data_IF_409990958539
#
_entry.id   IF_409990958539
#
_cell.length_a   1.000
_cell.length_b   1.000
_cell.length_c   1.000
_cell.angle_alpha   90.00
_cell.angle_beta   90.00
_cell.angle_gamma   90.00
#
_symmetry.space_group_name_H-M   'P 1'
#
loop_
_entity.id
_entity.type
_entity.pdbx_description
1 polymer ?
#
# COMPACT_ATOMS: atom_id res chain seq x y z
N UNK A 1 -28.54 -31.14 -82.16
CA UNK A 1 -28.14 -31.95 -81.62
C UNK A 1 -27.17 -30.64 -80.42
N UNK A 2 -27.82 -29.64 -79.17
CA UNK A 2 -27.44 -28.67 -78.78
C UNK A 2 -26.84 -29.11 -77.27
N UNK A 3 -25.45 -28.72 -77.27
CA UNK A 3 -24.75 -29.00 -75.93
C UNK A 3 -24.89 -28.19 -75.08
N UNK A 4 -25.49 -28.00 -73.95
CA UNK A 4 -25.54 -26.96 -72.68
C UNK A 4 -24.41 -26.95 -72.07
N UNK A 5 -23.56 -25.99 -71.92
CA UNK A 5 -22.56 -25.89 -70.98
C UNK A 5 -23.16 -25.14 -69.47
N UNK A 6 -22.66 -25.73 -68.51
CA UNK A 6 -23.20 -25.24 -67.24
C UNK A 6 -22.15 -24.60 -66.70
N UNK A 7 -22.14 -23.35 -66.10
CA UNK A 7 -21.23 -22.55 -65.50
C UNK A 7 -21.29 -23.09 -64.19
N UNK A 8 -20.38 -23.46 -63.36
CA UNK A 8 -20.26 -23.40 -61.99
C UNK A 8 -19.51 -21.99 -61.62
N UNK A 9 -20.42 -21.80 -61.20
CA UNK A 9 -20.42 -20.50 -59.99
C UNK A 9 -19.27 -20.28 -58.60
N UNK A 10 -18.06 -20.23 -58.95
CA UNK A 10 -17.14 -20.45 -57.42
C UNK A 10 -17.66 -19.15 -56.71
N UNK A 11 -18.18 -19.53 -55.34
CA UNK A 11 -18.22 -18.78 -54.67
C UNK A 11 -16.89 -18.75 -53.31
N UNK A 12 -16.04 -17.59 -53.53
CA UNK A 12 -15.08 -17.29 -52.50
C UNK A 12 -15.42 -17.54 -51.23
N UNK A 13 -15.72 -18.06 -50.59
CA UNK A 13 -15.70 -17.52 -48.89
C UNK A 13 -15.00 -16.87 -48.37
N UNK A 14 -14.85 -15.64 -48.51
CA UNK A 14 -13.51 -14.96 -47.86
C UNK A 14 -13.71 -15.14 -46.20
N UNK A 15 -13.14 -15.63 -45.42
CA UNK A 15 -13.29 -16.33 -43.78
C UNK A 15 -12.31 -14.52 -43.50
N UNK A 16 -12.53 -13.79 -43.13
CA UNK A 16 -11.96 -12.43 -41.79
C UNK A 16 -11.97 -13.28 -41.18
N UNK A 17 -10.73 -13.26 -41.05
CA UNK A 17 -9.62 -13.98 -39.13
C UNK A 17 -9.82 -12.14 -38.40
N UNK A 18 -10.73 -12.09 -37.66
CA UNK A 18 -11.02 -11.34 -36.20
C UNK A 18 -9.79 -11.37 -35.41
N UNK A 19 -8.78 -10.97 -35.54
CA UNK A 19 -7.73 -11.18 -34.60
C UNK A 19 -8.49 -10.97 -33.05
N UNK A 20 -8.32 -11.21 -32.04
CA UNK A 20 -8.75 -10.59 -31.12
C UNK A 20 -7.85 -9.72 -30.73
N UNK A 21 -8.53 -8.53 -30.82
CA UNK A 21 -7.96 -7.52 -29.84
C UNK A 21 -7.69 -7.62 -27.90
N UNK A 22 -5.99 -7.34 -28.14
CA UNK A 22 -5.88 -7.43 -26.70
C UNK A 22 -6.57 -6.13 -26.19
N UNK A 23 -7.74 -6.72 -25.17
CA UNK A 23 -8.07 -5.79 -24.23
C UNK A 23 -6.92 -5.25 -23.24
N UNK A 24 -6.27 -4.31 -23.42
CA UNK A 24 -5.79 -3.59 -22.69
C UNK A 24 -6.73 -3.04 -20.98
N UNK A 25 -6.34 -3.73 -20.26
CA UNK A 25 -7.12 -3.52 -19.09
C UNK A 25 -7.11 -2.15 -18.70
N UNK A 26 -8.27 -1.17 -19.09
CA UNK A 26 -8.31 0.61 -18.87
C UNK A 26 -8.13 0.23 -17.23
N UNK A 27 -7.22 1.43 -17.34
CA UNK A 27 -6.87 1.64 -15.57
C UNK A 27 -7.80 2.95 -15.76
N UNK A 28 -8.94 2.55 -14.64
CA UNK A 28 -9.91 3.22 -14.35
C UNK A 28 -9.67 3.06 -12.17
N UNK A 29 -11.00 3.92 -12.24
CA UNK A 29 -11.63 3.57 -10.77
C UNK A 29 -12.46 2.39 -10.10
N UNK A 30 -12.36 1.81 -10.68
CA UNK A 30 -12.74 0.52 -10.81
C UNK A 30 -11.80 -0.83 -9.75
N UNK A 31 -12.27 -1.25 -9.08
CA UNK A 31 -11.43 -2.20 -8.14
C UNK A 31 -10.25 -3.06 -9.17
N UNK A 32 -10.83 -3.27 -10.28
CA UNK A 32 -9.87 -4.29 -11.49
C UNK A 32 -9.04 -3.47 -12.11
N UNK A 33 -9.04 -2.10 -12.45
CA UNK A 33 -8.56 -1.07 -13.27
C UNK A 33 -7.61 -0.63 -11.62
N UNK A 34 -7.70 -0.47 -10.54
CA UNK A 34 -7.22 0.27 -9.61
C UNK A 34 -6.13 -1.13 -9.23
N UNK A 35 -6.23 -2.13 -9.70
CA UNK A 35 -5.41 -3.89 -9.62
C UNK A 35 -4.71 -3.43 -10.32
N UNK A 36 -4.80 -3.02 -11.42
CA UNK A 36 -4.33 -3.06 -12.80
C UNK A 36 -2.69 -2.33 -13.03
N UNK A 37 -3.47 -1.07 -12.24
CA UNK A 37 -2.42 0.29 -12.34
C UNK A 37 -1.72 -0.32 -11.02
N UNK A 38 -2.08 -0.73 -9.64
CA UNK A 38 -1.15 -1.68 -8.93
C UNK A 38 0.13 -3.02 -9.71
N UNK A 39 -0.80 -3.53 -10.77
CA UNK A 39 -0.11 -4.50 -11.12
C UNK A 39 1.11 -3.74 -11.92
N UNK A 40 1.17 -2.88 -12.59
CA UNK A 40 1.94 -2.31 -13.41
C UNK A 40 2.92 -1.58 -12.45
N UNK A 41 2.76 -0.92 -11.73
CA UNK A 41 3.73 -0.74 -10.42
C UNK A 41 4.66 -1.43 -9.81
N UNK A 42 4.38 -2.39 -9.76
CA UNK A 42 4.84 -3.85 -9.14
C UNK A 42 6.21 -4.30 -10.01
N UNK A 43 5.27 -4.09 -11.31
CA UNK A 43 6.38 -4.86 -12.56
C UNK A 43 7.45 -3.80 -13.01
N UNK A 44 6.65 -2.16 -12.64
CA UNK A 44 8.10 -0.98 -12.94
C UNK A 44 8.73 -1.12 -11.62
N UNK A 45 8.75 -1.53 -10.19
CA UNK A 45 9.82 -1.48 -9.29
C UNK A 45 10.20 -2.94 -9.47
N UNK A 46 9.75 -4.04 -9.72
CA UNK A 46 10.59 -5.00 -9.84
C UNK A 46 11.59 -4.99 -10.91
N UNK A 47 11.07 -4.05 -12.00
CA UNK A 47 12.38 -4.14 -12.84
C UNK A 47 13.61 -2.90 -12.81
N UNK A 48 12.74 -1.55 -11.82
CA UNK A 48 13.42 -0.34 -11.99
C UNK A 48 13.57 0.23 -12.96
N UNK A 49 12.35 0.20 -13.59
CA UNK A 49 11.76 0.72 -15.12
C UNK A 49 10.58 1.25 -15.09
N UNK A 50 10.14 2.10 -14.96
CA UNK A 50 8.51 3.14 -15.30
C UNK A 50 8.09 3.28 -16.24
N UNK A 51 9.00 3.27 -17.70
CA UNK A 51 8.96 2.95 -18.69
C UNK A 51 6.79 2.59 -19.03
N UNK A 52 6.94 1.97 -18.44
CA UNK A 52 5.80 0.75 -19.63
C UNK A 52 4.35 1.30 -18.62
N UNK A 53 4.39 2.02 -17.51
CA UNK A 53 3.61 2.66 -16.60
C UNK A 53 2.48 4.11 -17.68
N UNK A 54 1.39 3.64 -17.37
CA UNK A 54 0.24 4.68 -18.20
C UNK A 54 0.34 6.18 -17.26
N UNK A 55 1.61 6.79 -17.16
CA UNK A 55 1.60 8.22 -16.66
C UNK A 55 0.74 8.83 -17.04
N UNK A 56 0.26 9.48 -16.30
CA UNK A 56 -0.76 11.19 -17.09
C UNK A 56 0.75 12.04 -17.35
N UNK A 57 0.45 13.40 -17.92
CA UNK A 57 1.05 14.11 -18.58
C UNK A 57 1.23 15.30 -16.74
N UNK A 58 2.75 15.26 -16.50
CA UNK A 58 2.90 15.89 -15.43
C UNK A 58 2.61 15.06 -13.85
N UNK A 59 2.47 13.66 -14.25
CA UNK A 59 2.30 12.90 -13.06
C UNK A 59 3.12 13.36 -12.10
N UNK A 60 3.22 13.21 -10.89
CA UNK A 60 3.80 13.83 -9.75
C UNK A 60 4.18 12.19 -9.10
N UNK A 61 5.49 12.25 -9.02
CA UNK A 61 6.45 11.46 -8.07
C UNK A 61 7.31 11.96 -6.51
N UNK A 62 6.66 11.15 -6.05
CA UNK A 62 6.89 11.93 -4.65
C UNK A 62 7.66 10.72 -3.19
N UNK A 63 8.98 10.53 -2.90
CA UNK A 63 9.07 10.13 -1.70
C UNK A 63 9.32 10.95 -0.68
N UNK A 64 8.93 10.09 0.66
CA UNK A 64 9.07 10.65 1.96
C UNK A 64 8.69 12.15 1.82
N UNK A 65 7.33 12.03 1.07
CA UNK A 65 6.41 13.55 1.20
C UNK A 65 7.39 14.93 0.65
N UNK A 66 8.41 14.41 -0.34
CA UNK A 66 9.17 15.54 -1.37
C UNK A 66 8.59 15.20 -2.29
N UNK A 67 8.56 15.83 -3.57
CA UNK A 67 8.45 15.55 -4.74
C UNK A 67 10.02 15.60 -5.49
N UNK A 68 9.99 14.32 -5.71
CA UNK A 68 11.74 13.98 -6.50
C UNK A 68 11.06 13.43 -7.88
N UNK A 69 11.92 13.89 -9.21
CA UNK A 69 11.90 13.36 -10.33
C UNK A 69 11.60 11.94 -10.23
N UNK A 70 10.82 11.31 -11.54
CA UNK A 70 10.80 10.05 -11.17
C UNK A 70 12.11 9.35 -11.88
N UNK A 71 12.64 10.04 -12.53
CA UNK A 71 13.90 9.31 -13.10
C UNK A 71 15.48 9.06 -12.11
N UNK A 72 15.24 10.05 -11.14
CA UNK A 72 16.23 9.40 -9.73
C UNK A 72 16.01 9.04 -8.48
N UNK A 73 14.25 8.72 -8.57
CA UNK A 73 13.66 8.03 -7.37
C UNK A 73 13.65 6.40 -7.30
N UNK A 74 13.33 5.41 -6.37
CA UNK A 74 13.77 4.18 -5.90
C UNK A 74 12.76 3.52 -7.04
N UNK A 75 12.03 4.04 -7.52
CA UNK A 75 11.08 3.08 -8.70
C UNK A 75 12.64 2.96 -9.51
N UNK A 76 13.67 3.32 -9.90
CA UNK A 76 14.66 2.93 -10.93
C UNK A 76 15.42 1.94 -10.43
N UNK A 77 15.50 1.59 -8.98
CA UNK A 77 15.93 0.57 -8.28
C UNK A 77 15.19 -0.29 -8.57
N UNK A 78 16.07 -1.31 -9.42
CA UNK A 78 15.64 -3.32 -9.63
C UNK A 78 15.35 -3.32 -8.21
N UNK A 79 14.03 -4.12 -7.87
CA UNK A 79 14.06 -4.93 -6.33
C UNK A 79 13.33 -6.01 -6.72
N UNK A 80 13.71 -7.20 -6.01
CA UNK A 80 13.28 -8.92 -5.96
C UNK A 80 12.05 -8.25 -4.74
N UNK A 81 10.54 -8.16 -5.24
CA UNK A 81 10.09 -8.11 -4.10
C UNK A 81 9.42 -9.46 -3.60
N UNK A 82 9.63 -9.78 -2.46
CA UNK A 82 9.82 -11.07 -1.59
C UNK A 82 8.03 -10.85 -1.09
N UNK A 83 7.72 -9.64 -0.56
CA UNK A 83 5.68 -10.03 -0.38
C UNK A 83 5.37 -8.76 -0.76
N UNK A 84 4.46 -8.31 -0.71
CA UNK A 84 3.62 -7.77 -1.42
C UNK A 84 1.89 -7.69 -0.89
N UNK A 85 1.60 -6.21 -0.34
CA UNK A 85 -0.04 -6.34 0.36
C UNK A 85 -0.65 -4.93 -0.57
N UNK A 86 -1.92 -5.07 -0.98
CA UNK A 86 -2.08 -4.10 -1.54
C UNK A 86 -3.92 -3.85 -0.64
N UNK A 87 -4.19 -2.01 -0.70
CA UNK A 87 -5.00 -2.02 -0.55
C UNK A 87 -5.72 -1.04 -1.93
N UNK A 88 -7.15 -1.30 -1.92
CA UNK A 88 -7.72 -0.54 -3.01
C UNK A 88 -8.95 0.56 -3.06
N UNK A 89 -8.58 1.50 -2.84
CA UNK A 89 -10.01 2.59 -2.71
C UNK A 89 -10.68 2.98 -3.95
N UNK A 90 -11.60 2.90 -4.60
CA UNK A 90 -12.64 2.96 -5.73
C UNK A 90 -13.21 4.66 -5.24
N UNK A 91 -12.99 4.86 -4.14
CA UNK A 91 -14.39 6.29 -3.93
C UNK A 91 -13.21 7.51 -3.88
N UNK A 92 -12.14 7.18 -3.87
CA UNK A 92 -10.87 8.20 -3.82
C UNK A 92 -9.54 7.89 -5.33
N UNK A 93 -10.43 6.59 -5.69
CA UNK A 93 -9.61 6.21 -7.03
C UNK A 93 -7.90 6.22 -6.95
N UNK A 94 -7.50 5.53 -5.57
CA UNK A 94 -6.34 5.41 -4.74
C UNK A 94 -5.85 3.88 -4.50
N UNK A 95 -4.34 3.28 -4.55
CA UNK A 95 -4.51 2.12 -3.99
C UNK A 95 -3.10 2.51 -2.85
N UNK A 96 -3.13 1.78 -2.16
CA UNK A 96 -1.52 1.49 -1.65
C UNK A 96 -1.48 0.42 -1.73
N UNK A 97 -0.05 -0.32 -1.57
CA UNK A 97 0.78 -1.19 -1.61
C UNK A 97 1.67 -1.15 -0.92
N UNK A 98 2.17 -1.96 0.14
CA UNK A 98 3.13 -2.24 0.86
C UNK A 98 4.23 -3.39 0.25
N UNK A 99 5.43 -3.15 0.69
CA UNK A 99 6.34 -4.05 -0.23
C UNK A 99 7.65 -4.41 0.54
N UNK A 100 7.86 -5.41 0.83
CA UNK A 100 9.04 -6.25 1.46
C UNK A 100 9.89 -6.44 0.34
N UNK A 101 11.42 -5.82 0.46
CA UNK A 101 12.29 -6.41 -0.25
C UNK A 101 13.59 -6.63 1.45
N UNK A 102 14.05 -7.90 1.01
CA UNK A 102 14.78 -8.62 2.61
C UNK A 102 15.79 -8.90 1.59
N UNK A 103 16.76 -8.05 0.49
CA UNK A 103 17.81 -8.33 0.24
C UNK A 103 18.71 -7.59 0.80
N UNK A 104 19.64 -8.47 1.34
CA UNK A 104 21.12 -7.97 2.39
C UNK A 104 21.31 -6.75 1.70
N UNK A 105 21.99 -6.80 0.74
CA UNK A 105 22.49 -5.43 0.13
C UNK A 105 21.80 -4.23 0.13
N UNK A 106 20.52 -4.44 0.08
CA UNK A 106 19.70 -3.14 -0.09
C UNK A 106 18.08 -3.67 0.22
N UNK A 107 18.13 -3.89 1.81
CA UNK A 107 16.54 -4.16 1.96
C UNK A 107 15.75 -2.89 2.07
N UNK A 108 14.68 -2.84 1.83
CA UNK A 108 13.21 -2.13 1.88
C UNK A 108 12.20 -2.47 2.29
N UNK A 109 11.39 -1.88 3.01
CA UNK A 109 9.86 -1.66 3.31
C UNK A 109 9.28 -0.63 2.81
N UNK A 110 8.58 -0.89 1.41
CA UNK A 110 7.74 0.86 0.78
C UNK A 110 6.70 0.45 1.30
N UNK A 111 5.57 1.98 1.74
CA UNK A 111 4.52 1.99 1.77
C UNK A 111 3.98 2.61 0.54
N UNK A 112 3.60 2.33 -0.40
CA UNK A 112 3.16 3.38 -2.01
C UNK A 112 1.67 3.74 -2.16
N UNK A 113 1.78 4.79 -2.20
CA UNK A 113 0.21 5.09 -2.50
C UNK A 113 0.50 5.48 -4.36
N UNK A 114 -0.87 4.80 -5.05
CA UNK A 114 -0.94 5.48 -6.40
C UNK A 114 -2.37 6.13 -6.29
N UNK A 115 -2.28 7.11 -7.32
CA UNK A 115 -3.53 8.09 -7.26
C UNK A 115 -4.41 7.79 -8.96
N UNK A 116 -5.24 7.35 -9.33
CA UNK A 116 -5.54 7.26 -10.78
C UNK A 116 -6.21 8.77 -11.36
N UNK A 117 -6.40 8.92 -12.34
CA UNK A 117 -6.96 9.67 -12.83
C UNK A 117 -7.39 9.52 -14.29
N UNK A 118 -8.85 9.19 -14.41
CA UNK A 118 -9.37 8.18 -15.53
C UNK A 118 -8.94 7.19 -16.21
N UNK A 119 -7.90 7.28 -16.52
CA UNK A 119 -7.35 5.70 -17.43
C UNK A 119 -5.57 5.82 -17.23
N UNK A 120 -4.97 6.74 -16.55
CA UNK A 120 -3.53 7.33 -16.40
C UNK A 120 -3.11 7.36 -14.98
N UNK A 121 -2.47 6.97 -14.63
CA UNK A 121 -1.44 7.37 -13.44
C UNK A 121 -1.20 9.30 -13.32
N UNK A 122 -1.64 9.23 -12.10
CA UNK A 122 -1.63 10.74 -11.97
C UNK A 122 -0.65 11.19 -10.84
N UNK A 123 -0.38 10.32 -10.06
CA UNK A 123 0.52 10.30 -8.80
C UNK A 123 1.15 8.92 -8.24
N UNK A 124 2.17 9.06 -7.94
CA UNK A 124 3.13 7.71 -7.40
C UNK A 124 3.55 8.45 -5.91
N UNK A 125 3.25 8.21 -4.55
CA UNK A 125 4.17 8.22 -3.76
C UNK A 125 4.22 7.73 -2.60
N UNK A 126 5.50 7.25 -2.31
CA UNK A 126 6.46 6.20 -2.04
C UNK A 126 6.85 6.42 -0.54
N UNK A 127 6.49 6.13 0.79
CA UNK A 127 7.40 6.19 1.89
C UNK A 127 8.31 5.08 1.60
N UNK A 128 9.06 5.55 1.85
CA UNK A 128 10.45 4.27 1.61
C UNK A 128 11.20 4.43 2.91
N UNK A 129 11.50 3.48 3.31
CA UNK A 129 12.41 2.63 4.61
C UNK A 129 13.26 1.88 4.55
N UNK A 130 14.65 2.54 4.76
CA UNK A 130 15.84 1.39 4.90
C UNK A 130 16.52 1.44 6.16
N UNK A 131 17.51 1.15 6.14
CA UNK A 131 18.57 0.57 7.17
C UNK A 131 19.23 1.98 7.60
N UNK A 132 18.78 2.57 9.25
CA UNK A 132 18.53 3.95 9.46
C UNK A 132 17.27 4.80 9.57
N UNK A 133 16.48 3.93 9.61
CA UNK A 133 15.41 4.38 9.20
C UNK A 133 14.52 3.98 10.58
N UNK A 134 13.58 4.54 11.53
CA UNK A 134 12.71 4.25 12.30
C UNK A 134 12.73 2.39 12.66
N UNK A 135 13.19 1.91 13.92
CA UNK A 135 13.02 0.59 14.12
C UNK A 135 13.16 0.02 12.44
N UNK A 136 13.71 0.26 12.07
CA UNK A 136 13.62 -0.63 10.26
C UNK A 136 14.73 -2.10 10.70
N UNK A 137 13.44 -3.20 9.99
CA UNK A 137 13.72 -4.46 10.18
C UNK A 137 13.42 -5.13 8.83
N UNK A 138 13.55 -5.41 7.56
CA UNK A 138 12.61 -5.80 6.35
C UNK A 138 12.74 -7.64 7.02
N UNK A 139 13.59 -8.34 7.68
CA UNK A 139 13.32 -9.41 7.71
C UNK A 139 12.39 -10.14 9.18
N UNK A 140 12.31 -8.89 9.67
CA UNK A 140 11.25 -9.42 11.07
C UNK A 140 9.64 -9.11 10.29
N UNK A 141 10.14 -7.52 9.27
CA UNK A 141 9.31 -7.40 8.80
C UNK A 141 8.08 -8.66 7.54
N UNK A 142 8.90 -9.06 6.80
CA UNK A 142 8.84 -9.91 6.43
C UNK A 142 8.39 -11.44 6.94
N UNK A 143 9.05 -11.88 8.31
CA UNK A 143 8.72 -12.82 9.19
C UNK A 143 7.09 -12.76 9.64
N UNK A 144 6.61 -11.34 10.01
CA UNK A 144 4.94 -11.96 10.69
C UNK A 144 4.37 -11.15 8.99
N UNK A 145 4.66 -10.12 8.30
CA UNK A 145 3.30 -9.97 7.50
C UNK A 145 2.41 -11.03 6.47
N UNK A 146 3.18 -11.68 5.90
CA UNK A 146 2.40 -12.86 5.44
C UNK A 146 2.01 -13.81 5.93
N UNK A 147 1.95 -14.27 7.36
CA UNK A 147 0.94 -14.68 8.51
C UNK A 147 -0.40 -13.89 8.61
N UNK A 148 -0.24 -13.00 8.71
CA UNK A 148 -1.73 -12.01 9.38
C UNK A 148 -2.97 -12.36 7.66
N UNK A 149 -4.13 -12.30 8.70
CA UNK A 149 -4.91 -12.62 7.62
C UNK A 149 -5.82 -11.04 7.20
N UNK A 150 -5.38 -10.38 5.57
CA UNK A 150 -6.00 -9.33 5.79
C UNK A 150 -6.81 -10.00 4.32
N UNK A 151 -7.98 -10.51 4.61
CA UNK A 151 -8.52 -11.21 3.50
C UNK A 151 -9.54 -10.38 3.22
N UNK A 152 -10.63 -10.82 2.04
CA UNK A 152 -11.75 -10.16 1.90
C UNK A 152 -12.88 -10.46 2.83
N UNK A 153 -13.59 -9.37 3.84
CA UNK A 153 -14.72 -9.35 4.62
C UNK A 153 -15.98 -9.91 3.85
N UNK A 154 -16.69 -10.92 4.43
CA UNK A 154 -17.66 -10.88 3.57
C UNK A 154 -18.97 -9.53 3.89
N UNK A 155 -19.60 -9.39 2.58
CA UNK A 155 -20.27 -8.32 2.21
C UNK A 155 -20.98 -7.34 3.74
N UNK A 156 -21.82 -8.40 4.15
CA UNK A 156 -22.48 -8.12 5.58
C UNK A 156 -21.77 -8.03 6.81
N UNK A 157 -20.43 -7.90 6.62
CA UNK A 157 -19.81 -7.93 8.03
C UNK A 157 -18.72 -6.35 7.60
N UNK A 158 -18.87 -6.14 6.50
CA UNK A 158 -17.86 -5.10 6.46
C UNK A 158 -18.14 -4.16 7.01
N UNK A 159 -17.29 -3.19 7.58
CA UNK A 159 -17.08 -1.91 8.61
C UNK A 159 -17.21 -0.92 7.41
N UNK A 160 -18.25 0.31 7.56
CA UNK A 160 -18.02 1.73 6.53
C UNK A 160 -16.75 2.17 6.90
N UNK A 161 -16.64 3.00 5.79
CA UNK A 161 -15.07 4.30 5.65
C UNK A 161 -15.09 4.65 6.87
N UNK A 162 -16.53 5.43 7.46
CA UNK A 162 -16.64 6.26 8.50
C UNK A 162 -16.34 5.43 9.59
N UNK A 163 -16.11 4.05 9.91
CA UNK A 163 -16.21 3.17 11.23
C UNK A 163 -14.16 3.00 10.67
N UNK A 164 -13.54 2.72 9.43
CA UNK A 164 -12.37 2.24 9.50
C UNK A 164 -11.64 3.48 9.94
N UNK A 165 -12.22 4.81 9.35
CA UNK A 165 -11.02 6.15 9.35
C UNK A 165 -11.12 6.52 11.05
N UNK A 166 -12.75 6.61 11.67
CA UNK A 166 -12.99 6.50 13.18
C UNK A 166 -11.75 5.90 14.16
N UNK A 167 -11.56 4.25 14.13
CA UNK A 167 -10.85 3.44 14.81
C UNK A 167 -9.32 3.99 14.26
N UNK A 168 -8.91 4.44 12.73
CA UNK A 168 -7.83 4.88 13.08
C UNK A 168 -7.50 6.19 13.78
N UNK A 169 -8.43 7.32 13.51
CA UNK A 169 -7.71 8.44 13.96
C UNK A 169 -8.10 8.35 15.56
N UNK A 170 -8.60 7.11 16.29
CA UNK A 170 -9.17 6.67 18.02
C UNK A 170 -7.48 6.61 18.46
N UNK A 171 -6.63 5.56 17.05
CA UNK A 171 -4.95 5.45 17.39
C UNK A 171 -4.47 6.37 17.63
N UNK A 172 -4.25 6.99 16.34
CA UNK A 172 -3.68 8.13 16.07
C UNK A 172 -3.65 9.15 16.81
N UNK A 173 -5.01 9.30 17.84
CA UNK A 173 -5.14 10.62 18.72
C UNK A 173 -4.54 10.23 20.03
N UNK A 174 -4.56 8.74 20.17
CA UNK A 174 -3.94 8.35 21.08
C UNK A 174 -2.47 8.69 21.68
N UNK A 175 -1.60 8.85 20.68
CA UNK A 175 0.03 9.18 20.69
C UNK A 175 -0.05 10.48 21.86
N UNK A 176 -0.54 11.66 21.62
CA UNK A 176 -0.63 13.04 21.56
C UNK A 176 -1.31 12.68 23.56
N UNK A 177 -2.29 12.10 23.86
CA UNK A 177 -3.18 12.26 25.15
C UNK A 177 -2.78 11.12 26.35
N UNK A 178 -2.61 9.81 25.17
CA UNK A 178 -2.12 8.77 25.91
C UNK A 178 -3.82 8.02 26.29
N UNK A 179 -4.62 8.51 25.36
CA UNK A 179 -6.28 8.21 25.77
C UNK A 179 -6.56 6.36 25.50
N UNK A 180 -5.69 5.72 25.86
CA UNK A 180 -5.57 3.87 25.42
C UNK A 180 -6.85 3.31 25.49
N UNK A 181 -7.93 4.00 26.33
CA UNK A 181 -9.00 3.38 26.54
C UNK A 181 -9.84 3.19 25.48
N UNK A 182 -10.13 5.01 24.44
CA UNK A 182 -10.48 5.37 23.70
C UNK A 182 -10.21 4.70 22.16
N UNK A 183 -9.29 3.77 21.84
CA UNK A 183 -9.22 3.16 20.82
C UNK A 183 -9.77 2.12 21.25
N UNK A 184 -10.84 1.84 20.21
CA UNK A 184 -11.12 0.47 19.37
C UNK A 184 -10.30 -0.71 19.33
N UNK A 185 -9.71 -1.21 20.30
CA UNK A 185 -8.87 -2.03 20.45
C UNK A 185 -9.36 -3.98 19.95
N UNK A 186 -9.01 -4.38 19.31
CA UNK A 186 -9.23 -5.83 19.11
C UNK A 186 -8.53 -6.94 19.82
N UNK A 187 -8.99 -8.09 20.09
CA UNK A 187 -8.23 -8.91 20.66
C UNK A 187 -7.87 -10.43 19.75
N UNK A 188 -6.50 -10.97 19.33
CA UNK A 188 -5.55 -10.68 19.26
C UNK A 188 -5.22 -9.32 18.77
N UNK A 189 -4.68 -8.46 19.08
CA UNK A 189 -4.24 -6.97 18.10
C UNK A 189 -2.37 -6.93 17.97
N UNK A 190 -2.06 -7.28 16.54
CA UNK A 190 -0.52 -7.43 16.16
C UNK A 190 -0.73 -6.12 15.61
N UNK A 191 0.84 -5.18 16.66
CA UNK A 191 1.50 -4.00 15.59
C UNK A 191 3.02 -4.27 15.33
N UNK A 192 3.26 -4.21 14.42
CA UNK A 192 4.47 -4.22 13.43
C UNK A 192 5.33 -2.87 13.33
N UNK A 193 5.96 -2.34 14.09
CA UNK A 193 6.90 -0.79 13.75
C UNK A 193 8.35 -1.54 13.55
N UNK A 194 7.90 -0.43 12.15
CA UNK A 194 9.29 -0.71 11.07
C UNK A 194 9.99 -2.02 11.05
N UNK A 195 9.15 -3.41 11.68
CA UNK A 195 9.57 -4.85 11.86
C UNK A 195 9.85 -5.16 13.38
N UNK A 196 9.77 -3.95 14.26
CA UNK A 196 9.83 -4.38 15.54
C UNK A 196 8.38 -5.02 15.78
N UNK A 197 7.71 -6.09 16.08
CA UNK A 197 6.42 -6.72 16.47
C UNK A 197 6.31 -6.15 18.33
N UNK A 198 5.52 -5.30 18.53
CA UNK A 198 4.98 -5.11 19.74
C UNK A 198 4.18 -6.19 20.72
N UNK A 199 4.06 -6.70 21.85
CA UNK A 199 3.30 -7.45 21.94
C UNK A 199 4.20 -8.82 22.80
N UNK A 200 3.61 -9.92 23.06
CA UNK A 200 4.24 -10.83 23.42
C UNK A 200 3.75 -12.12 23.03
N UNK A 201 3.27 -12.37 21.47
CA UNK A 201 2.79 -13.24 20.88
C UNK A 201 1.74 -13.96 21.46
N UNK A 202 0.67 -13.98 22.90
CA UNK A 202 0.11 -14.63 22.94
C UNK A 202 -1.52 -14.24 22.43
N UNK A 203 -2.45 -15.19 22.78
CA UNK A 203 -3.71 -14.79 22.14
C UNK A 203 -4.37 -13.39 22.73
N UNK A 204 -4.10 -13.16 23.91
CA UNK A 204 -4.68 -11.90 24.51
C UNK A 204 -3.70 -10.25 24.37
N UNK A 205 -2.42 -10.59 23.39
CA UNK A 205 -2.16 -9.07 22.95
C UNK A 205 -2.95 -8.37 22.60
N UNK A 206 -2.46 -7.17 23.04
CA UNK A 206 -3.03 -6.08 22.49
C UNK A 206 -1.92 -5.20 21.64
N UNK A 207 -2.29 -4.33 20.79
CA UNK A 207 -1.38 -3.19 20.12
C UNK A 207 -1.43 -1.50 20.74
N UNK A 208 -1.82 -2.05 21.90
CA UNK A 208 -1.23 -0.63 23.12
C UNK A 208 0.18 -0.39 23.36
N UNK A 209 0.30 -1.69 23.75
CA UNK A 209 2.48 -1.91 24.12
C UNK A 209 3.05 -0.74 23.50
N UNK A 210 3.41 -0.15 24.44
CA UNK A 210 4.80 1.20 24.07
C UNK A 210 3.99 2.39 23.15
N UNK A 211 2.87 2.44 22.97
CA UNK A 211 1.93 3.61 22.59
C UNK A 211 2.80 4.94 23.38
N UNK A 212 3.62 5.84 22.97
CA UNK A 212 3.83 7.28 23.50
C UNK A 212 2.89 7.75 24.36
N UNK A 213 2.99 9.06 24.62
CA UNK A 213 2.64 10.00 25.22
C UNK A 213 3.10 11.44 24.88
N UNK A 214 2.38 12.70 24.36
CA UNK A 214 2.58 13.85 23.94
C UNK A 214 3.48 13.55 22.47
N UNK A 215 3.05 12.64 21.44
CA UNK A 215 3.30 12.78 20.51
C UNK A 215 2.52 12.97 19.41
N UNK A 216 2.22 13.98 18.60
CA UNK A 216 1.58 14.91 17.59
C UNK A 216 1.33 14.23 16.32
N UNK A 217 0.03 13.49 15.90
CA UNK A 217 0.12 12.91 14.30
C UNK A 217 -0.31 13.50 13.32
N UNK A 218 -0.02 14.04 12.42
CA UNK A 218 -0.53 14.89 11.51
C UNK A 218 -1.05 14.91 10.02
N UNK A 219 -1.28 15.83 9.64
CA UNK A 219 -1.58 15.82 8.14
C UNK A 219 -2.41 14.70 7.36
N UNK A 220 -3.02 14.11 8.13
CA UNK A 220 -3.41 12.49 8.04
C UNK A 220 -4.06 12.95 6.55
N UNK A 221 -4.15 11.72 5.74
CA UNK A 221 -4.67 11.68 4.23
C UNK A 221 -4.54 10.02 4.30
N UNK A 222 -6.38 9.55 4.34
CA UNK A 222 -6.36 7.69 4.46
C UNK A 222 -6.68 7.43 3.26
N UNK A 223 -6.46 6.93 3.10
CA UNK A 223 -6.61 5.44 1.57
C UNK A 223 -7.84 4.19 2.25
N UNK A 224 -8.67 3.86 2.01
CA UNK A 224 -9.62 3.05 2.50
C UNK A 224 -10.29 1.95 2.05
N UNK A 225 -9.79 0.26 1.79
CA UNK A 225 -10.41 -0.96 1.70
C UNK A 225 -11.95 -1.15 2.19
N UNK A 226 -12.91 -1.04 1.97
CA UNK A 226 -13.72 -1.79 3.08
C UNK A 226 -14.25 -3.36 2.62
N UNK A 227 -13.21 -3.30 1.36
CA UNK A 227 -13.30 -5.18 1.42
C UNK A 227 -12.65 -5.43 1.67
N UNK A 228 -11.65 -5.65 2.43
CA UNK A 228 -10.69 -6.23 3.16
C UNK A 228 -10.88 -5.43 4.36
N UNK A 229 -11.54 -4.35 4.99
CA UNK A 229 -11.75 -3.68 6.09
C UNK A 229 -10.34 -2.87 6.79
N UNK A 230 -9.43 -2.51 5.78
CA UNK A 230 -8.14 -1.98 5.96
C UNK A 230 -8.42 -0.10 5.55
N UNK A 231 -7.09 0.88 6.01
CA UNK A 231 -7.08 1.74 6.00
C UNK A 231 -5.99 2.10 6.56
N UNK A 232 -5.18 2.93 5.54
CA UNK A 232 -3.78 3.32 5.82
C UNK A 232 -4.36 5.01 5.85
N UNK A 233 -2.97 5.74 7.02
CA UNK A 233 -3.03 6.97 7.22
C UNK A 233 -1.80 7.06 6.52
N UNK A 234 -1.17 8.15 5.53
CA UNK A 234 -0.40 9.01 5.15
C UNK A 234 -0.02 10.35 6.27
N UNK A 235 1.06 10.39 6.98
CA UNK A 235 0.62 11.58 8.42
C UNK A 235 1.95 12.15 8.65
N UNK A 236 2.17 12.78 9.67
CA UNK A 236 3.42 13.21 9.70
C UNK A 236 3.69 12.59 11.43
N UNK A 237 4.82 11.86 12.02
CA UNK A 237 4.92 11.55 13.22
C UNK A 237 6.08 12.68 14.01
N UNK A 238 5.50 13.29 15.21
CA UNK A 238 6.43 13.83 16.02
C UNK A 238 6.53 15.39 15.69
N UNK A 239 7.49 15.93 16.55
CA UNK A 239 8.12 17.39 16.49
C UNK A 239 8.98 17.31 15.79
N UNK A 240 8.71 17.73 14.28
CA UNK A 240 9.19 17.98 13.04
C UNK A 240 8.50 16.78 11.88
N UNK A 241 7.57 16.71 12.29
CA UNK A 241 7.18 16.18 11.04
C UNK A 241 7.36 14.53 10.66
N UNK A 242 7.90 13.59 10.90
CA UNK A 242 8.98 12.17 9.96
C UNK A 242 7.65 12.63 9.36
N UNK A 243 7.97 11.97 7.98
CA UNK A 243 7.28 11.22 6.69
C UNK A 243 6.99 9.49 7.62
N UNK A 244 5.77 9.53 7.39
CA UNK A 244 5.15 8.28 8.31
C UNK A 244 4.14 7.32 7.45
N UNK A 245 3.64 6.58 7.51
CA UNK A 245 2.49 5.68 7.57
C UNK A 245 1.86 4.97 8.16
N UNK A 246 0.53 4.73 8.82
CA UNK A 246 0.15 4.04 9.51
C UNK A 246 -1.00 3.15 9.15
N UNK A 247 -0.76 2.03 8.73
CA UNK A 247 -1.52 0.77 7.95
C UNK A 247 -2.58 -0.11 8.96
N UNK A 248 -3.67 0.04 9.00
CA UNK A 248 -4.32 -0.29 9.85
C UNK A 248 -5.61 -2.11 9.00
N UNK A 249 -5.56 -3.14 9.88
CA UNK A 249 -6.54 -3.91 9.86
C UNK A 249 -8.04 -3.45 10.88
N UNK A 250 -9.00 -3.54 9.96
CA UNK A 250 -10.04 -3.50 11.56
C UNK A 250 -11.08 -4.53 10.64
N UNK A 251 -12.05 -5.07 12.04
CA UNK A 251 -12.91 -6.12 12.07
C UNK A 251 -13.42 -5.90 12.98
N UNK A 252 -15.02 -5.75 12.23
CA UNK A 252 -16.34 -5.13 13.52
C UNK A 252 -16.02 -4.26 14.33
N UNK A 253 -15.32 -3.03 13.41
CA UNK A 253 -15.05 -2.02 14.05
C UNK A 253 -13.86 -1.47 15.39
N UNK A 254 -12.86 -3.03 15.27
CA UNK A 254 -12.04 -3.57 16.16
C UNK A 254 -10.29 -3.04 15.11
N UNK A 255 -9.75 -2.82 16.06
CA UNK A 255 -8.11 -3.07 15.07
C UNK A 255 -7.70 -4.54 15.57
N UNK A 256 -7.03 -5.14 14.52
CA UNK A 256 -6.58 -6.16 14.52
C UNK A 256 -5.11 -6.45 14.00
N UNK A 257 -4.21 -5.21 13.37
CA UNK A 257 -3.18 -5.45 12.79
C UNK A 257 -2.82 -3.46 12.87
N UNK A 258 -1.71 -3.07 13.23
CA UNK A 258 -1.27 -1.87 13.11
C UNK A 258 0.47 -2.37 12.36
N UNK A 259 0.60 -1.91 11.17
CA UNK A 259 1.81 -2.08 10.57
C UNK A 259 2.13 -0.18 11.02
N UNK A 260 3.30 0.33 10.71
CA UNK A 260 3.70 1.79 11.25
C UNK A 260 5.06 1.77 10.30
N UNK A 261 5.72 2.67 9.11
CA UNK A 261 6.28 3.22 8.48
C UNK A 261 7.40 4.37 8.89
N UNK A 262 8.34 4.38 8.84
CA UNK A 262 8.88 6.25 9.35
C UNK A 262 9.98 6.45 9.25
N UNK A 263 9.70 6.91 8.12
CA UNK A 263 11.65 7.81 7.17
C UNK A 263 11.87 8.50 8.26
N UNK A 264 13.46 8.26 8.91
CA UNK A 264 14.17 9.36 9.47
C UNK A 264 14.80 10.25 8.84
N UNK A 265 15.00 11.39 7.97
CA UNK A 265 15.59 12.26 7.39
C UNK A 265 16.96 11.81 7.71
N UNK A 266 18.26 11.94 6.54
CA UNK A 266 19.48 12.17 7.54
C UNK A 266 19.58 13.34 8.22
N UNK A 267 20.56 12.98 8.71
CA UNK A 267 20.67 14.12 10.02
C UNK A 267 19.54 14.45 10.97
N UNK A 268 18.94 14.02 11.06
CA UNK A 268 18.12 13.83 12.01
C UNK A 268 18.13 13.11 13.31
N UNK A 269 18.02 13.24 14.37
CA UNK A 269 17.97 12.20 15.70
C UNK A 269 16.42 12.50 15.88
N UNK A 270 16.24 10.89 16.34
CA UNK A 270 14.86 10.69 17.07
C UNK A 270 14.85 10.86 18.44
N UNK A 271 13.98 11.87 18.85
CA UNK A 271 14.00 12.18 20.42
C UNK A 271 14.23 10.87 21.01
N UNK A 272 14.61 10.82 22.48
CA UNK A 272 14.81 10.28 23.44
C UNK A 272 13.96 9.17 23.63
N UNK A 273 12.78 9.00 22.93
CA UNK A 273 11.61 7.73 22.99
C UNK A 273 12.12 6.48 22.19
N UNK A 274 12.98 6.28 21.20
CA UNK A 274 13.45 5.30 20.68
C UNK A 274 13.86 4.01 21.47
N UNK A 275 13.75 2.50 21.20
CA UNK A 275 14.35 1.65 21.75
C UNK A 275 15.87 1.61 21.57
N UNK A 276 16.55 1.93 23.32
CA UNK A 276 17.53 1.18 23.48
C UNK A 276 17.88 -0.02 22.59
N UNK A 277 19.25 0.13 21.63
CA UNK A 277 20.09 -0.85 21.05
C UNK A 277 19.79 -1.68 21.96
N UNK A 278 18.99 -2.81 21.59
CA UNK A 278 19.49 -4.65 22.47
C UNK A 278 20.40 -5.10 21.49
N UNK A 279 21.49 -5.08 22.35
CA UNK A 279 22.91 -5.64 22.03
C UNK A 279 22.30 -7.41 21.90
#
# INVERSE_FOLDING_TARGET
MRIHRSAVKWIALLIALVAPAAAFAQVGCMREGLQAATDLYLAAQGKGDPSGMPLAQGAAYIENMQVVDIKSGVIQKPMKIDFHRTLIDPATCETFTEIIVTDKSHPYVLGTRIRVNHDKIAEIESLVTQPGDWLFNADNYMKWSPGEDWGTIPAAQRDSRDTLVAAANAYLDAFLEKKIDAVPWGYPCNRTEGGIRTGKGVPQDGCEVGVPAGVNIVARRFIVDETTGAVVAFDTFGVGGLPDTHLFRVEKGKLRFVHTLTHVPPGRQIGRGGPRNQK
#
